data_IF_555469143572
#
_entry.id   IF_555469143572
#
_cell.length_a   1.000
_cell.length_b   1.000
_cell.length_c   1.000
_cell.angle_alpha   90.00
_cell.angle_beta   90.00
_cell.angle_gamma   90.00
#
_symmetry.space_group_name_H-M   'P 1'
#
loop_
_entity.id
_entity.type
_entity.pdbx_description
1 polymer ?
#
# COMPACT_ATOMS: atom_id res chain seq x y z
N UNK A 1 -16.05 -15.03 7.64
CA UNK A 1 -15.25 -15.25 7.73
C UNK A 1 -14.71 -16.06 6.19
N UNK A 2 -14.77 -17.28 6.25
CA UNK A 2 -14.06 -18.10 4.89
C UNK A 2 -14.99 -18.01 3.70
N UNK A 3 -16.31 -17.44 3.55
CA UNK A 3 -16.77 -16.87 1.98
C UNK A 3 -16.52 -15.59 1.67
N UNK A 4 -16.29 -14.92 2.14
CA UNK A 4 -15.49 -13.31 2.10
C UNK A 4 -13.95 -13.61 1.41
N UNK A 5 -12.85 -14.54 2.65
CA UNK A 5 -11.68 -14.82 1.82
C UNK A 5 -11.69 -15.84 0.79
N UNK A 6 -12.80 -16.18 0.88
CA UNK A 6 -12.64 -17.75 -0.53
C UNK A 6 -13.65 -16.16 -1.86
N UNK A 7 -14.57 -15.47 -1.92
CA UNK A 7 -14.56 -14.26 -2.59
C UNK A 7 -13.48 -13.44 -3.04
N UNK A 8 -12.78 -12.99 -2.42
CA UNK A 8 -11.37 -11.93 -2.25
C UNK A 8 -10.61 -12.53 -3.19
N UNK A 9 -10.44 -14.19 -2.93
CA UNK A 9 -9.25 -14.90 -3.63
C UNK A 9 -9.90 -14.95 -5.22
N UNK A 10 -11.18 -15.34 -5.31
CA UNK A 10 -11.59 -15.42 -6.81
C UNK A 10 -11.57 -14.40 -7.82
N UNK A 11 -11.61 -12.97 -6.95
CA UNK A 11 -11.43 -11.96 -7.13
C UNK A 11 -9.96 -11.67 -7.71
N UNK A 12 -9.20 -11.75 -7.03
CA UNK A 12 -7.54 -11.66 -7.69
C UNK A 12 -7.17 -12.49 -8.26
N UNK A 13 -7.75 -13.71 -8.37
CA UNK A 13 -7.07 -14.54 -9.39
C UNK A 13 -8.38 -14.12 -10.75
N UNK A 14 -9.07 -13.52 -11.02
CA UNK A 14 -9.83 -13.08 -12.28
C UNK A 14 -8.73 -11.36 -12.58
N UNK A 15 -8.68 -11.31 -11.25
CA UNK A 15 -7.59 -9.50 -11.94
C UNK A 15 -6.47 -10.30 -12.61
N UNK A 16 -5.82 -11.31 -12.06
CA UNK A 16 -4.59 -11.94 -12.53
C UNK A 16 -4.65 -12.09 -13.64
N UNK A 17 -5.92 -13.26 -14.46
CA UNK A 17 -6.09 -13.53 -15.54
C UNK A 17 -6.12 -12.42 -16.63
N UNK A 18 -7.00 -11.12 -16.21
CA UNK A 18 -7.43 -9.97 -16.91
C UNK A 18 -5.93 -9.12 -17.45
N UNK A 19 -5.01 -8.95 -16.11
CA UNK A 19 -3.75 -8.39 -16.60
C UNK A 19 -2.61 -9.24 -17.49
N UNK A 20 -2.78 -10.45 -17.11
CA UNK A 20 -2.12 -11.73 -18.56
C UNK A 20 -2.56 -11.66 -19.51
N UNK A 21 -4.50 -11.34 -19.82
CA UNK A 21 -4.71 -11.73 -21.30
C UNK A 21 -4.19 -10.36 -22.13
N UNK A 22 -3.89 -10.56 -23.06
CA UNK A 22 -3.34 -9.98 -24.46
C UNK A 22 -4.31 -9.35 -24.91
N UNK A 23 -5.86 -9.34 -25.31
CA UNK A 23 -6.47 -8.85 -26.00
C UNK A 23 -7.40 -7.57 -25.28
N UNK A 24 -7.12 -7.23 -23.93
CA UNK A 24 -7.76 -6.10 -23.64
C UNK A 24 -6.86 -4.81 -23.58
N UNK A 25 -7.19 -3.54 -23.64
CA UNK A 25 -6.71 -2.43 -23.35
C UNK A 25 -6.26 -1.92 -22.24
N UNK A 26 -6.11 -2.86 -21.29
CA UNK A 26 -5.78 -3.16 -19.52
C UNK A 26 -4.66 -3.64 -19.84
N UNK A 27 -4.22 -4.27 -20.93
CA UNK A 27 -2.74 -5.41 -20.63
C UNK A 27 -1.78 -4.71 -19.92
N UNK A 28 -0.47 -5.54 -19.17
CA UNK A 28 0.72 -5.10 -18.74
C UNK A 28 1.80 -4.11 -19.37
N UNK A 29 1.25 -5.01 -20.68
CA UNK A 29 2.26 -4.51 -22.20
C UNK A 29 1.70 -3.00 -22.44
N UNK A 30 0.54 -2.67 -22.64
CA UNK A 30 0.06 -1.11 -22.99
C UNK A 30 0.20 -0.31 -21.78
N UNK A 31 0.37 -0.62 -20.31
CA UNK A 31 0.59 0.65 -19.12
C UNK A 31 1.97 0.67 -19.63
N UNK A 32 2.87 -0.46 -19.71
CA UNK A 32 4.63 -0.08 -19.83
C UNK A 32 4.86 0.76 -20.86
N UNK A 33 4.08 0.55 -22.20
CA UNK A 33 4.07 0.70 -23.39
C UNK A 33 4.77 2.09 -23.27
N UNK A 34 3.44 2.98 -22.41
CA UNK A 34 3.19 4.52 -22.23
C UNK A 34 4.95 5.00 -22.21
N UNK A 35 4.95 6.09 -22.87
CA UNK A 35 6.26 7.18 -22.77
C UNK A 35 6.85 7.77 -21.70
N UNK A 36 6.16 7.97 -20.52
CA UNK A 36 6.41 7.56 -19.29
C UNK A 36 7.48 6.68 -18.43
N UNK A 37 6.87 5.43 -18.93
CA UNK A 37 7.16 3.97 -18.45
C UNK A 37 8.70 3.76 -19.43
N UNK A 38 8.48 4.36 -20.53
CA UNK A 38 9.46 4.23 -21.66
C UNK A 38 10.62 4.54 -21.19
N UNK A 39 10.72 6.09 -20.91
CA UNK A 39 11.94 6.97 -20.51
C UNK A 39 12.44 5.92 -19.39
N UNK A 40 11.78 5.83 -18.27
CA UNK A 40 12.22 5.07 -17.06
C UNK A 40 13.00 3.70 -17.77
N UNK A 41 12.13 2.78 -18.41
CA UNK A 41 13.25 1.17 -18.74
C UNK A 41 14.16 1.79 -19.96
N UNK A 42 14.04 2.45 -20.65
CA UNK A 42 15.24 2.61 -21.81
C UNK A 42 16.55 3.56 -20.92
N UNK A 43 16.29 4.01 -19.81
CA UNK A 43 17.44 4.77 -19.27
C UNK A 43 17.93 3.81 -17.66
N UNK A 44 17.27 2.93 -17.95
CA UNK A 44 17.61 2.15 -16.47
C UNK A 44 19.20 1.85 -16.53
N UNK A 45 19.72 1.29 -17.58
CA UNK A 45 21.50 1.38 -17.52
C UNK A 45 21.50 0.87 -19.42
N UNK A 46 22.79 0.84 -19.63
CA UNK A 46 23.25 0.64 -21.28
C UNK A 46 22.67 -0.59 -21.11
N UNK A 47 21.69 -0.93 -22.50
CA UNK A 47 21.70 -2.45 -22.81
C UNK A 47 21.88 -2.53 -24.50
N UNK A 48 21.89 -3.63 -25.04
CA UNK A 48 22.23 -3.99 -26.80
C UNK A 48 20.97 -4.07 -26.86
N UNK A 49 20.39 -3.80 -28.11
CA UNK A 49 18.66 -4.46 -28.25
C UNK A 49 19.25 -5.60 -28.96
N UNK A 50 18.40 -7.22 -28.08
CA UNK A 50 18.68 -8.01 -28.48
C UNK A 50 17.31 -8.51 -27.88
N UNK A 51 16.24 -10.09 -27.80
CA UNK A 51 15.30 -10.16 -27.35
C UNK A 51 15.09 -9.90 -26.03
N UNK A 52 15.82 -10.10 -24.73
CA UNK A 52 15.38 -10.04 -23.68
C UNK A 52 16.11 -8.31 -23.26
N UNK A 53 15.31 -7.51 -23.90
CA UNK A 53 15.33 -5.77 -23.78
C UNK A 53 14.60 -5.81 -22.58
N UNK A 54 15.50 -4.52 -21.20
CA UNK A 54 14.56 -4.53 -19.98
C UNK A 54 13.11 -4.13 -20.41
N UNK A 55 12.60 -3.88 -21.44
CA UNK A 55 10.80 -3.64 -21.46
C UNK A 55 10.46 -4.95 -21.28
N UNK A 56 11.08 -5.90 -22.27
CA UNK A 56 10.36 -7.33 -22.58
C UNK A 56 10.77 -8.27 -21.24
N UNK A 57 11.66 -7.98 -20.73
CA UNK A 57 12.15 -8.63 -19.39
C UNK A 57 11.53 -8.67 -18.41
N UNK A 58 11.10 -6.88 -17.88
CA UNK A 58 10.60 -6.98 -17.02
C UNK A 58 8.48 -7.14 -16.83
N UNK A 59 8.49 -7.24 -18.24
CA UNK A 59 6.69 -7.86 -18.89
C UNK A 59 6.70 -9.93 -18.77
N UNK A 60 7.50 -10.34 -19.25
CA UNK A 60 8.17 -11.66 -18.81
C UNK A 60 8.19 -12.03 -17.66
N UNK A 61 9.04 -11.27 -16.79
CA UNK A 61 9.49 -11.04 -14.57
C UNK A 61 7.97 -10.68 -14.54
N UNK A 62 6.98 -9.89 -14.75
CA UNK A 62 5.83 -9.51 -14.34
C UNK A 62 4.69 -10.86 -14.68
N UNK A 63 4.71 -11.37 -15.73
CA UNK A 63 3.21 -12.59 -16.16
C UNK A 63 4.03 -13.69 -15.48
N UNK A 64 5.58 -13.81 -15.26
CA UNK A 64 6.07 -15.48 -14.56
C UNK A 64 5.69 -15.04 -12.90
N UNK A 65 5.33 -14.23 -11.94
CA UNK A 65 5.26 -13.79 -10.85
C UNK A 65 3.61 -14.03 -10.74
N UNK A 66 2.92 -13.67 -11.62
CA UNK A 66 1.48 -13.60 -11.78
C UNK A 66 0.96 -14.94 -12.03
N UNK A 67 1.67 -15.78 -12.87
CA UNK A 67 1.58 -17.27 -13.21
C UNK A 67 1.71 -18.13 -11.83
N UNK A 68 0.34 -18.90 -12.09
CA UNK A 68 0.21 -20.12 -10.95
C UNK A 68 1.65 -20.65 -10.67
N UNK A 69 2.21 -21.19 -11.16
CA UNK A 69 3.53 -22.24 -11.43
C UNK A 69 4.77 -21.22 -11.14
N UNK A 70 5.11 -19.76 -11.79
CA UNK A 70 5.84 -19.20 -11.68
C UNK A 70 6.71 -19.61 -12.23
N UNK A 71 6.95 -20.26 -13.43
CA UNK A 71 8.02 -21.00 -14.00
C UNK A 71 8.55 -20.46 -15.11
N UNK A 72 10.18 -20.14 -14.59
CA UNK A 72 10.68 -19.39 -15.99
C UNK A 72 10.53 -20.47 -17.69
N UNK A 73 10.35 -21.66 -17.59
CA UNK A 73 10.76 -22.59 -18.31
C UNK A 73 9.31 -22.14 -19.13
N UNK A 74 8.46 -21.77 -18.28
CA UNK A 74 6.66 -21.43 -19.07
C UNK A 74 6.76 -20.35 -19.82
N UNK A 75 7.43 -19.61 -18.65
CA UNK A 75 7.30 -17.94 -19.68
C UNK A 75 8.43 -17.87 -20.96
N UNK A 76 9.21 -18.40 -20.88
CA UNK A 76 10.25 -18.30 -21.89
C UNK A 76 9.41 -19.01 -22.91
N UNK A 77 8.50 -20.31 -22.79
CA UNK A 77 8.04 -21.17 -23.88
C UNK A 77 6.84 -19.90 -24.61
N UNK A 78 6.17 -19.75 -23.55
CA UNK A 78 5.23 -18.31 -23.96
C UNK A 78 5.64 -17.24 -24.62
N UNK A 79 6.76 -16.88 -24.58
CA UNK A 79 7.39 -15.64 -25.50
C UNK A 79 7.81 -16.54 -26.45
N UNK A 80 7.86 -17.46 -26.53
CA UNK A 80 8.44 -18.23 -27.93
C UNK A 80 7.79 -18.15 -29.09
N UNK A 81 6.35 -18.95 -28.25
CA UNK A 81 5.41 -18.78 -29.29
C UNK A 81 4.57 -17.30 -29.87
N UNK A 82 5.13 -16.31 -29.38
CA UNK A 82 4.23 -14.87 -29.74
C UNK A 82 5.36 -14.50 -30.19
N UNK A 83 6.78 -14.43 -30.35
CA UNK A 83 7.38 -13.71 -31.43
C UNK A 83 7.73 -14.67 -32.38
N UNK A 84 7.16 -16.19 -32.31
CA UNK A 84 7.23 -17.23 -33.59
C UNK A 84 6.78 -16.76 -34.57
N UNK A 85 5.66 -16.03 -33.99
CA UNK A 85 4.33 -15.66 -35.15
C UNK A 85 4.85 -14.34 -35.67
N UNK A 86 5.79 -13.74 -35.62
CA UNK A 86 5.91 -12.23 -35.91
C UNK A 86 7.52 -12.48 -36.75
N UNK A 87 8.06 -13.35 -36.55
CA UNK A 87 9.39 -13.16 -37.46
C UNK A 87 10.00 -14.55 -37.72
N UNK A 88 9.91 -15.56 -39.01
CA UNK A 88 10.15 -17.35 -38.78
C UNK A 88 11.85 -17.27 -38.48
N UNK A 89 12.62 -15.81 -39.05
CA UNK A 89 14.23 -16.24 -38.86
C UNK A 89 14.93 -16.16 -37.73
N UNK A 90 14.29 -15.75 -36.86
CA UNK A 90 15.24 -14.99 -35.50
C UNK A 90 14.45 -15.32 -34.59
N UNK A 91 14.54 -16.97 -34.38
CA UNK A 91 13.79 -17.40 -33.29
C UNK A 91 14.60 -17.27 -31.64
N UNK A 92 14.19 -16.71 -30.50
CA UNK A 92 15.07 -16.54 -29.38
C UNK A 92 15.83 -18.35 -29.02
N UNK A 93 16.43 -18.76 -28.01
CA UNK A 93 16.61 -19.54 -27.69
C UNK A 93 15.38 -20.57 -26.27
N UNK A 94 15.05 -21.56 -26.69
CA UNK A 94 14.23 -22.33 -25.59
C UNK A 94 14.84 -22.21 -24.13
N UNK A 95 16.14 -21.73 -23.70
CA UNK A 95 17.34 -22.10 -22.82
C UNK A 95 16.70 -20.83 -21.99
N UNK A 96 16.34 -20.97 -20.43
CA UNK A 96 15.95 -20.18 -19.58
C UNK A 96 16.83 -19.23 -19.39
N UNK A 97 18.13 -19.70 -19.29
CA UNK A 97 19.50 -19.22 -19.04
C UNK A 97 19.33 -17.78 -19.00
N UNK A 98 19.14 -16.79 -20.72
CA UNK A 98 19.75 -15.73 -20.71
C UNK A 98 18.22 -14.91 -20.21
N UNK A 99 17.12 -15.45 -20.25
CA UNK A 99 15.98 -14.62 -19.98
C UNK A 99 16.12 -14.43 -18.16
N UNK A 100 17.11 -15.63 -16.83
CA UNK A 100 17.26 -15.91 -16.04
C UNK A 100 18.56 -14.47 -15.93
N UNK A 101 19.30 -13.93 -16.51
CA UNK A 101 20.37 -12.99 -16.25
C UNK A 101 20.35 -11.95 -16.86
N UNK A 102 18.95 -11.97 -17.91
CA UNK A 102 18.31 -10.69 -18.44
C UNK A 102 18.14 -9.71 -16.99
N UNK A 103 16.44 -10.31 -16.30
CA UNK A 103 16.62 -10.58 -15.12
C UNK A 103 17.01 -9.95 -14.14
N UNK A 104 18.29 -9.97 -13.64
CA UNK A 104 18.80 -10.43 -12.32
C UNK A 104 19.87 -8.67 -13.01
N UNK A 105 19.74 -8.08 -14.23
CA UNK A 105 20.39 -6.94 -14.70
C UNK A 105 19.14 -5.80 -14.43
N UNK A 106 18.31 -6.25 -13.87
CA UNK A 106 16.54 -5.09 -13.95
C UNK A 106 17.12 -4.27 -12.32
N UNK A 107 17.76 -3.04 -12.48
CA UNK A 107 18.43 -2.08 -11.30
C UNK A 107 16.81 -2.06 -10.76
N UNK A 108 17.18 -1.60 -8.66
CA UNK A 108 16.22 -1.86 -7.90
C UNK A 108 15.46 -0.28 -7.64
N UNK A 109 16.12 0.15 -8.15
CA UNK A 109 15.70 1.95 -8.33
C UNK A 109 14.85 2.05 -9.57
N UNK A 110 14.88 1.23 -10.76
CA UNK A 110 14.18 1.45 -11.76
C UNK A 110 12.65 0.79 -11.47
N UNK A 111 12.91 -0.48 -10.66
CA UNK A 111 11.65 -0.89 -10.40
C UNK A 111 10.98 0.12 -9.19
N UNK A 112 11.11 0.31 -8.24
CA UNK A 112 11.14 1.24 -7.18
C UNK A 112 9.91 2.73 -7.96
N UNK A 113 11.19 3.35 -9.35
CA UNK A 113 10.42 4.59 -10.07
C UNK A 113 9.13 3.81 -10.60
N UNK A 114 9.37 2.83 -11.06
CA UNK A 114 7.76 2.06 -12.00
C UNK A 114 6.81 2.20 -11.15
N UNK A 115 7.33 1.15 -9.51
CA UNK A 115 6.19 1.57 -9.02
C UNK A 115 5.57 2.63 -8.33
N UNK A 116 6.24 3.66 -8.35
CA UNK A 116 5.83 5.05 -7.30
C UNK A 116 5.27 5.89 -9.21
N UNK A 117 5.50 5.87 -10.56
CA UNK A 117 5.05 6.18 -11.76
C UNK A 117 3.84 5.66 -11.83
N UNK A 118 3.62 4.55 -11.45
CA UNK A 118 1.90 3.53 -11.29
C UNK A 118 1.01 4.28 -10.73
N UNK A 119 1.57 4.40 -9.45
CA UNK A 119 0.59 4.66 -8.11
C UNK A 119 0.31 6.33 -8.75
N UNK A 120 0.93 7.07 -9.03
CA UNK A 120 0.96 8.71 -9.50
C UNK A 120 -0.16 8.50 -10.90
N UNK A 121 0.14 7.47 -12.00
CA UNK A 121 -0.29 7.51 -12.88
C UNK A 121 -1.71 7.24 -12.86
N UNK A 122 -2.17 6.36 -11.84
CA UNK A 122 -3.51 6.20 -11.48
C UNK A 122 -4.22 6.80 -10.50
N UNK A 123 -3.85 7.75 -9.82
CA UNK A 123 -3.92 8.86 -9.04
C UNK A 123 -4.67 9.86 -9.56
N UNK A 124 -3.96 10.35 -11.06
CA UNK A 124 -3.97 11.16 -11.30
C UNK A 124 -4.91 11.38 -12.54
N UNK A 125 -5.98 9.96 -13.12
CA UNK A 125 -6.56 9.57 -13.99
C UNK A 125 -7.87 8.80 -12.98
N UNK A 126 -7.91 8.50 -11.59
CA UNK A 126 -8.68 8.73 -11.10
C UNK A 126 -10.04 9.76 -10.77
N UNK A 127 -11.25 8.90 -11.11
CA UNK A 127 -12.46 9.44 -11.16
C UNK A 127 -12.79 10.31 -10.07
N UNK A 128 -12.68 11.82 -9.84
CA UNK A 128 -13.02 12.59 -8.84
C UNK A 128 -14.35 12.10 -8.16
N UNK A 129 -15.35 11.47 -8.89
CA UNK A 129 -16.19 11.45 -7.88
C UNK A 129 -15.89 9.97 -6.83
N UNK A 130 -14.97 9.15 -6.94
CA UNK A 130 -14.43 8.35 -6.51
C UNK A 130 -13.82 8.32 -4.90
N UNK A 131 -13.36 9.97 -5.23
CA UNK A 131 -12.67 10.71 -3.93
C UNK A 131 -14.00 11.00 -3.00
N UNK A 132 -13.33 10.69 -1.35
CA UNK A 132 -14.44 11.14 -0.36
C UNK A 132 -14.47 12.69 -0.26
N UNK A 133 -15.47 13.38 -0.52
CA UNK A 133 -15.07 14.77 -0.04
C UNK A 133 -14.18 15.36 -1.13
N UNK A 134 -13.93 14.88 -2.23
CA UNK A 134 -13.04 15.52 -3.36
C UNK A 134 -11.35 15.45 -2.21
N UNK A 135 -11.16 14.47 -1.37
CA UNK A 135 -10.48 14.10 -0.87
C UNK A 135 -9.39 12.54 -1.12
N UNK A 136 -8.67 12.41 -1.17
CA UNK A 136 -8.13 11.18 -1.54
C UNK A 136 -7.48 10.20 -0.16
N UNK A 137 -7.84 9.12 -0.32
CA UNK A 137 -7.92 8.44 1.24
C UNK A 137 -6.48 7.39 0.32
N UNK A 138 -5.83 7.57 2.04
CA UNK A 138 -4.72 6.97 1.73
C UNK A 138 -4.14 5.48 2.78
N UNK A 139 -4.03 4.34 2.60
CA UNK A 139 -4.30 3.25 3.75
C UNK A 139 -2.65 2.93 3.96
N UNK A 140 -2.21 3.22 5.04
CA UNK A 140 -0.68 2.24 5.38
C UNK A 140 -0.85 1.02 5.98
N UNK A 141 -0.42 0.39 5.54
CA UNK A 141 -0.03 -0.80 6.13
C UNK A 141 0.73 -1.97 5.62
N UNK A 142 1.37 -2.86 7.26
CA UNK A 142 2.86 -3.41 6.75
C UNK A 142 2.79 -4.76 6.70
N UNK A 143 3.40 -5.54 6.14
CA UNK A 143 3.90 -6.93 5.77
C UNK A 143 5.04 -7.07 5.86
N UNK A 144 5.64 -8.32 6.24
CA UNK A 144 6.91 -9.10 6.09
C UNK A 144 6.65 -10.16 4.68
N UNK A 145 7.62 -10.11 3.93
CA UNK A 145 8.38 -10.83 3.18
C UNK A 145 9.40 -11.55 3.34
N UNK A 146 9.56 -12.95 2.99
CA UNK A 146 11.07 -13.78 3.09
C UNK A 146 11.58 -13.35 1.72
N UNK A 147 13.02 -13.81 1.80
CA UNK A 147 14.16 -13.33 0.98
C UNK A 147 14.29 -14.65 0.70
N UNK A 148 15.21 -14.86 -0.49
CA UNK A 148 16.31 -16.09 -0.89
C UNK A 148 17.54 -16.06 0.01
N UNK A 149 17.91 -17.16 0.65
CA UNK A 149 18.77 -17.64 1.07
C UNK A 149 20.26 -17.43 0.79
N UNK A 150 20.84 -16.34 0.93
CA UNK A 150 22.27 -16.03 0.42
C UNK A 150 22.75 -15.06 1.31
N UNK A 151 24.39 -15.14 0.83
CA UNK A 151 24.66 -14.47 2.46
C UNK A 151 24.55 -12.79 2.36
N UNK A 152 24.46 -12.33 1.16
CA UNK A 152 23.90 -10.59 1.16
C UNK A 152 22.56 -10.33 1.48
N UNK A 153 21.50 -10.92 1.43
CA UNK A 153 20.40 -11.25 2.25
C UNK A 153 20.55 -11.41 3.81
N UNK A 154 20.80 -12.63 4.35
CA UNK A 154 21.24 -12.96 5.80
C UNK A 154 21.59 -11.48 6.31
N UNK A 155 23.26 -11.06 5.58
CA UNK A 155 23.43 -9.91 6.30
C UNK A 155 22.65 -8.49 6.61
N UNK A 156 21.61 -8.57 5.68
CA UNK A 156 20.69 -7.36 5.63
C UNK A 156 19.64 -7.73 6.35
N UNK A 157 19.17 -9.00 6.30
CA UNK A 157 17.64 -9.14 7.15
C UNK A 157 17.70 -9.91 7.87
N UNK A 158 17.45 -9.74 9.05
CA UNK A 158 17.94 -10.97 10.46
C UNK A 158 16.48 -11.88 9.61
N UNK A 159 16.84 -13.00 10.22
CA UNK A 159 15.50 -13.99 10.59
C UNK A 159 14.91 -14.43 12.27
N UNK A 160 14.07 -14.89 12.25
CA UNK A 160 12.98 -14.86 13.43
C UNK A 160 13.85 -15.71 14.55
N UNK A 161 13.97 -15.16 15.66
CA UNK A 161 14.83 -15.65 16.50
C UNK A 161 14.46 -16.94 17.58
N UNK A 162 13.12 -17.60 17.12
CA UNK A 162 12.99 -19.16 17.36
C UNK A 162 13.56 -20.10 16.16
N UNK A 163 14.11 -20.02 15.02
CA UNK A 163 14.86 -20.51 14.18
C UNK A 163 15.91 -21.33 14.25
N UNK A 164 16.60 -22.24 14.43
CA UNK A 164 17.82 -22.51 14.56
C UNK A 164 18.72 -22.16 13.56
N UNK A 165 19.83 -21.95 13.86
CA UNK A 165 20.66 -21.36 13.11
C UNK A 165 21.04 -22.67 11.45
N UNK A 166 20.78 -21.38 10.49
CA UNK A 166 20.38 -22.30 9.03
C UNK A 166 19.94 -22.43 9.31
N UNK A 167 18.43 -22.80 9.35
CA UNK A 167 16.70 -23.25 9.26
C UNK A 167 16.10 -22.15 8.45
N UNK A 168 15.97 -20.72 8.88
CA UNK A 168 15.41 -19.71 8.53
C UNK A 168 15.33 -19.07 7.40
N UNK A 169 14.65 -18.28 6.64
CA UNK A 169 15.25 -17.46 5.50
C UNK A 169 15.31 -16.06 6.04
N UNK A 170 16.17 -15.33 5.78
CA UNK A 170 16.00 -13.45 5.57
C UNK A 170 14.29 -12.73 5.86
N UNK A 171 14.24 -12.18 6.61
CA UNK A 171 12.67 -11.69 6.23
C UNK A 171 13.36 -10.14 6.31
N UNK A 172 12.40 -9.68 5.35
CA UNK A 172 12.23 -8.50 4.64
C UNK A 172 10.85 -7.74 5.37
N UNK A 173 10.54 -6.97 6.19
CA UNK A 173 9.70 -5.86 6.33
C UNK A 173 8.97 -5.10 5.42
N UNK A 174 8.18 -4.64 4.79
CA UNK A 174 7.85 -3.38 3.74
C UNK A 174 6.17 -3.00 4.39
N UNK A 175 6.50 -1.69 4.31
CA UNK A 175 5.15 -0.75 4.59
C UNK A 175 5.67 -0.06 3.62
N UNK A 176 3.93 -0.24 3.06
CA UNK A 176 3.53 0.61 1.96
C UNK A 176 2.13 1.47 2.10
N UNK A 177 1.83 2.89 0.85
CA UNK A 177 1.18 3.74 1.53
C UNK A 177 0.11 3.82 -0.12
N UNK A 178 -0.87 3.93 0.01
CA UNK A 178 -1.98 2.66 -1.16
C UNK A 178 -3.18 4.09 -1.30
N UNK A 179 -3.43 4.29 -2.67
CA UNK A 179 -4.74 4.76 -2.69
C UNK A 179 -6.00 3.96 -2.12
N UNK A 180 -6.50 4.13 -1.51
CA UNK A 180 -8.25 3.60 -1.44
C UNK A 180 -9.04 3.89 -2.94
N UNK A 181 -8.54 5.15 -3.39
CA UNK A 181 -9.66 5.26 -4.34
C UNK A 181 -9.27 4.29 -5.35
N UNK A 182 -8.23 4.12 -5.82
CA UNK A 182 -7.48 3.22 -6.72
C UNK A 182 -7.24 1.74 -6.90
N UNK A 183 -6.47 1.62 -5.46
CA UNK A 183 -5.86 0.61 -4.80
C UNK A 183 -4.24 0.57 -5.70
N UNK A 184 -3.80 1.63 -6.51
CA UNK A 184 -2.56 1.44 -6.63
C UNK A 184 -1.85 2.29 -5.51
N UNK A 185 -0.74 1.29 -5.35
CA UNK A 185 0.85 1.86 -3.82
C UNK A 185 1.10 3.24 -4.50
N UNK A 186 1.38 4.24 -3.83
CA UNK A 186 1.73 5.51 -4.16
C UNK A 186 3.64 5.87 -3.72
N UNK A 187 4.03 4.89 -2.75
CA UNK A 187 4.99 4.61 -2.28
C UNK A 187 5.08 3.44 -0.93
N UNK A 188 6.42 2.86 -1.00
CA UNK A 188 6.85 2.23 0.19
C UNK A 188 8.20 2.03 0.26
N UNK A 189 8.49 1.77 1.61
CA UNK A 189 9.33 1.67 2.24
C UNK A 189 9.94 0.59 2.66
N UNK A 190 11.00 -0.19 2.45
CA UNK A 190 11.32 -2.00 3.13
C UNK A 190 12.60 -1.55 3.95
N UNK A 191 12.75 -2.65 5.07
CA UNK A 191 13.60 -2.35 6.26
C UNK A 191 14.17 -4.28 6.93
N UNK A 192 14.76 -4.11 7.48
CA UNK A 192 14.82 -5.34 8.24
C UNK A 192 13.90 -5.86 9.10
N UNK A 193 13.41 -7.30 9.11
CA UNK A 193 12.13 -7.44 10.06
C UNK A 193 12.54 -6.87 11.67
N UNK A 194 13.79 -6.88 12.05
CA UNK A 194 14.45 -6.63 13.29
C UNK A 194 15.66 -5.80 13.51
N UNK A 195 15.47 -5.04 14.38
CA UNK A 195 16.55 -3.86 14.42
C UNK A 195 16.26 -2.33 14.81
N UNK A 196 17.35 -1.81 15.45
CA UNK A 196 16.43 -0.28 15.93
C UNK A 196 16.33 0.30 14.23
N UNK A 197 14.79 1.08 14.34
CA UNK A 197 14.91 1.74 13.06
C UNK A 197 14.19 1.22 11.93
N UNK A 198 14.02 0.00 12.31
CA UNK A 198 13.23 -1.24 11.40
C UNK A 198 11.64 -1.16 11.35
N UNK A 199 11.36 -0.67 12.47
CA UNK A 199 9.70 -0.85 12.67
C UNK A 199 8.93 0.33 11.83
N UNK A 200 7.53 -0.38 11.32
CA UNK A 200 6.42 0.30 10.48
C UNK A 200 6.66 1.75 10.59
N UNK A 201 6.57 2.17 11.60
CA UNK A 201 6.69 3.68 12.14
C UNK A 201 8.04 4.44 11.40
N UNK A 202 9.05 3.51 11.43
CA UNK A 202 10.44 4.14 10.97
C UNK A 202 10.63 3.87 9.78
N UNK A 203 9.88 3.33 9.08
CA UNK A 203 9.66 2.76 7.31
C UNK A 203 8.48 4.19 6.58
N UNK A 204 7.29 4.27 7.53
CA UNK A 204 6.55 5.44 7.03
C UNK A 204 6.89 6.72 7.44
N UNK A 205 7.96 6.53 8.33
CA UNK A 205 8.47 7.86 8.23
C UNK A 205 10.14 8.53 6.86
N UNK A 206 9.92 7.19 6.11
CA UNK A 206 10.63 7.62 4.90
C UNK A 206 10.06 7.85 3.57
N UNK A 207 8.83 7.64 3.65
CA UNK A 207 7.90 7.41 2.81
C UNK A 207 6.79 8.60 3.33
N UNK A 208 7.14 9.57 4.27
CA UNK A 208 5.62 10.34 4.90
C UNK A 208 5.35 11.58 3.23
N UNK A 209 6.50 11.74 2.55
CA UNK A 209 6.26 13.09 2.03
C UNK A 209 5.54 12.39 0.98
N UNK A 210 5.16 11.32 0.66
CA UNK A 210 3.92 11.13 -0.44
C UNK A 210 3.00 11.30 -0.20
N UNK A 211 2.29 11.56 1.51
CA UNK A 211 1.08 12.21 1.89
C UNK A 211 1.16 14.03 1.21
N UNK A 212 0.17 14.25 1.01
CA UNK A 212 -0.25 15.52 0.80
C UNK A 212 -1.18 15.88 1.81
N UNK A 213 -1.09 17.19 1.64
CA UNK A 213 -2.23 18.17 2.41
C UNK A 213 -3.83 17.92 1.47
N UNK A 214 -4.67 17.52 2.36
CA UNK A 214 -6.00 17.26 2.60
C UNK A 214 -6.14 16.16 2.04
N UNK A 215 -5.26 15.46 2.12
CA UNK A 215 -5.59 13.82 2.39
C UNK A 215 -6.57 13.28 3.40
N UNK A 216 -6.33 11.94 3.29
CA UNK A 216 -6.94 11.41 4.03
C UNK A 216 -6.54 9.96 4.71
N UNK A 217 -5.27 10.16 5.71
CA UNK A 217 -5.04 8.49 6.00
C UNK A 217 -5.32 8.08 6.80
N UNK A 218 -5.52 6.81 6.64
CA UNK A 218 -6.16 5.49 7.48
C UNK A 218 -5.03 4.32 7.62
N UNK A 219 -4.76 3.45 8.64
CA UNK A 219 -4.19 2.55 9.12
C UNK A 219 -4.74 2.01 10.43
N UNK A 220 -4.29 0.91 10.67
CA UNK A 220 -4.62 0.18 11.85
C UNK A 220 -4.20 0.30 13.38
N UNK A 221 -4.73 -0.05 13.94
CA UNK A 221 -4.31 0.35 15.50
C UNK A 221 -3.10 0.61 15.83
N UNK A 222 -2.03 0.70 15.36
CA UNK A 222 -0.77 0.38 16.18
C UNK A 222 -0.34 1.61 15.34
N UNK A 223 -0.43 2.03 14.30
CA UNK A 223 0.05 3.55 13.95
C UNK A 223 -0.68 4.93 14.41
N UNK A 224 -1.63 4.93 15.32
CA UNK A 224 -1.96 6.53 15.38
C UNK A 224 -1.39 6.99 17.17
N UNK A 225 -0.35 6.81 17.09
CA UNK A 225 0.80 7.30 17.77
C UNK A 225 0.95 8.98 17.85
N UNK A 226 1.91 9.53 18.86
CA UNK A 226 1.43 11.20 19.03
C UNK A 226 2.37 12.00 17.95
N UNK A 227 3.51 11.52 17.20
CA UNK A 227 4.60 11.84 16.34
C UNK A 227 3.35 11.51 15.02
N UNK A 228 2.69 10.49 14.46
CA UNK A 228 2.60 10.39 13.25
C UNK A 228 1.06 11.26 12.79
N UNK A 229 0.48 11.38 14.34
CA UNK A 229 -0.67 12.16 14.29
C UNK A 229 -0.28 13.87 14.42
N UNK A 230 1.04 14.01 14.54
CA UNK A 230 1.77 15.58 14.27
C UNK A 230 2.12 15.81 13.00
N UNK A 231 2.84 14.48 12.70
CA UNK A 231 3.47 14.98 11.01
C UNK A 231 1.99 15.13 10.40
N UNK A 232 0.98 13.97 10.09
CA UNK A 232 -0.37 14.50 9.40
C UNK A 232 -1.11 15.47 9.53
N UNK A 233 -0.25 16.53 10.76
CA UNK A 233 -1.33 18.08 11.56
C UNK A 233 -0.04 19.11 10.46
N UNK A 234 1.50 18.53 10.52
CA UNK A 234 1.84 19.94 9.73
C UNK A 234 1.99 19.70 8.18
N UNK A 235 2.00 18.69 7.59
CA UNK A 235 1.50 18.18 6.02
C UNK A 235 0.12 18.83 6.67
N UNK A 236 -1.23 19.18 6.86
CA UNK A 236 -2.27 19.21 6.73
C UNK A 236 -3.36 18.76 6.36
N UNK A 237 -3.09 17.17 6.32
CA UNK A 237 -3.72 15.65 6.27
C UNK A 237 -3.97 15.20 7.13
N UNK A 238 -5.50 15.19 7.23
CA UNK A 238 -6.54 14.26 8.58
C UNK A 238 -5.85 12.47 8.60
N UNK A 239 -5.87 12.13 9.91
CA UNK A 239 -5.79 11.23 9.73
C UNK A 239 -7.17 10.36 10.75
N UNK A 240 -7.45 8.84 10.47
CA UNK A 240 -8.52 8.33 10.63
C UNK A 240 -8.30 6.65 11.09
N UNK A 241 -7.75 6.49 12.47
CA UNK A 241 -7.25 5.27 12.91
C UNK A 241 -7.81 4.55 13.68
N UNK A 242 -8.12 3.14 13.79
CA UNK A 242 -8.66 2.51 14.68
C UNK A 242 -7.92 2.59 16.13
N UNK A 243 -8.76 2.93 17.42
CA UNK A 243 -8.38 3.10 18.82
C UNK A 243 -7.32 1.85 19.19
N UNK A 244 -6.34 2.35 19.57
CA UNK A 244 -5.41 1.24 20.26
C UNK A 244 -5.88 0.70 21.37
N UNK A 245 -5.40 -0.31 21.69
CA UNK A 245 -6.31 -1.43 22.75
C UNK A 245 -5.37 -1.42 24.49
N UNK A 246 -4.58 -0.51 24.71
CA UNK A 246 -3.86 -0.16 25.71
C UNK A 246 -4.18 1.22 26.29
N UNK A 247 -4.93 1.72 25.48
CA UNK A 247 -5.25 3.25 25.96
C UNK A 247 -6.88 3.10 26.60
N UNK A 248 -7.35 3.93 27.54
CA UNK A 248 -8.45 3.65 28.34
C UNK A 248 -9.24 5.16 27.66
N UNK A 249 -10.29 5.10 26.85
CA UNK A 249 -11.32 5.88 26.45
C UNK A 249 -12.55 5.93 27.24
N UNK A 250 -12.20 7.62 28.23
CA UNK A 250 -13.69 7.72 28.52
C UNK A 250 -14.10 9.21 28.21
N UNK A 251 -15.27 8.69 27.54
CA UNK A 251 -16.25 9.29 26.63
C UNK A 251 -17.26 10.91 27.43
N UNK A 252 -16.54 10.02 28.84
CA UNK A 252 -17.24 11.32 29.94
C UNK A 252 -16.37 12.36 29.87
N UNK A 253 -15.17 12.31 29.70
CA UNK A 253 -14.07 13.41 29.73
C UNK A 253 -14.01 14.24 28.50
N UNK A 254 -12.93 15.25 28.76
CA UNK A 254 -12.55 16.32 27.08
C UNK A 254 -14.47 17.03 27.11
N UNK A 255 -14.36 17.77 25.80
CA UNK A 255 -15.37 18.21 25.41
C UNK A 255 -16.16 17.51 24.15
N UNK A 256 -17.65 16.92 24.96
CA UNK A 256 -18.48 16.26 24.47
C UNK A 256 -18.70 16.99 23.02
N UNK A 257 -18.78 16.33 21.85
CA UNK A 257 -19.73 16.67 20.23
C UNK A 257 -20.71 15.58 20.28
N UNK A 258 -21.20 14.35 21.45
CA UNK A 258 -22.34 13.55 21.16
C UNK A 258 -22.28 12.44 21.75
N UNK A 259 -22.87 11.28 21.23
CA UNK A 259 -22.82 10.11 22.40
C UNK A 259 -21.80 9.19 21.88
N UNK A 260 -20.83 9.12 22.68
CA UNK A 260 -19.70 8.03 22.29
C UNK A 260 -18.92 8.95 21.34
N UNK A 261 -18.75 10.01 21.06
CA UNK A 261 -17.80 11.35 20.49
C UNK A 261 -17.45 12.53 21.21
N UNK A 262 -16.44 12.92 21.53
CA UNK A 262 -15.48 14.22 22.63
C UNK A 262 -14.26 14.02 21.78
N UNK A 263 -13.79 15.42 21.85
CA UNK A 263 -12.68 16.02 22.13
C UNK A 263 -12.10 15.61 23.19
N UNK A 264 -10.49 15.31 22.75
CA UNK A 264 -9.78 15.00 23.81
C UNK A 264 -8.12 15.40 24.17
N UNK A 265 -7.29 16.10 24.63
CA UNK A 265 -5.96 16.46 24.46
C UNK A 265 -5.34 15.70 24.45
N UNK A 266 -4.44 15.32 23.92
CA UNK A 266 -3.16 14.62 23.63
C UNK A 266 -2.05 15.66 24.34
N UNK A 267 -1.67 15.01 25.19
CA UNK A 267 0.17 15.78 25.35
C UNK A 267 0.83 15.20 24.37
N UNK A 268 2.20 15.88 23.97
CA UNK A 268 3.07 15.84 23.51
C UNK A 268 3.86 14.62 24.28
N UNK A 269 4.46 13.47 23.98
CA UNK A 269 5.05 12.53 25.27
C UNK A 269 6.50 12.99 25.06
N UNK A 270 7.31 12.27 25.88
CA UNK A 270 8.74 12.77 26.44
C UNK A 270 9.44 12.45 24.49
N UNK A 271 10.70 13.15 24.18
CA UNK A 271 11.64 12.83 23.29
C UNK A 271 11.99 11.28 23.13
N UNK A 272 11.43 10.71 21.88
CA UNK A 272 12.16 9.36 21.88
C UNK A 272 13.86 9.36 20.99
N UNK A 273 14.27 8.52 21.57
CA UNK A 273 15.95 8.33 20.99
C UNK A 273 16.34 8.38 19.19
N UNK A 274 15.25 8.02 18.88
CA UNK A 274 15.21 8.12 17.59
C UNK A 274 15.17 9.46 16.71
N UNK A 275 14.52 10.56 17.41
CA UNK A 275 14.27 11.78 17.24
C UNK A 275 15.29 12.93 17.50
N UNK A 276 15.46 14.05 16.62
CA UNK A 276 16.37 15.02 17.27
C UNK A 276 15.86 16.18 17.40
N UNK A 277 16.74 16.51 18.71
CA UNK A 277 16.18 17.61 19.56
C UNK A 277 15.18 18.85 18.88
N UNK A 278 15.84 19.44 17.72
CA UNK A 278 15.24 20.03 16.93
C UNK A 278 13.81 19.03 15.73
N UNK A 279 13.92 18.29 15.76
CA UNK A 279 12.67 17.43 14.88
C UNK A 279 11.50 17.25 16.28
N UNK A 280 11.81 16.99 17.48
CA UNK A 280 11.10 16.94 18.59
C UNK A 280 10.06 18.56 18.74
N UNK A 281 11.17 19.70 18.92
CA UNK A 281 10.60 20.73 19.25
C UNK A 281 9.81 21.44 17.97
N UNK A 282 9.77 21.04 16.85
CA UNK A 282 8.92 21.34 16.05
C UNK A 282 7.55 20.56 16.11
N UNK A 283 7.37 19.77 16.66
CA UNK A 283 6.13 19.07 17.28
C UNK A 283 5.34 19.94 18.04
N UNK A 284 3.83 20.15 17.90
CA UNK A 284 2.89 20.70 19.08
C UNK A 284 2.82 20.26 20.40
N UNK A 285 3.62 21.03 21.59
CA UNK A 285 3.31 20.73 23.05
C UNK A 285 2.09 20.24 23.65
N UNK A 286 0.78 19.70 22.74
CA UNK A 286 -0.43 19.08 22.69
C UNK A 286 -1.17 19.06 21.39
N UNK A 287 -2.32 18.34 21.06
CA UNK A 287 -3.09 18.56 19.89
C UNK A 287 -4.65 17.43 20.34
N UNK A 288 -5.40 18.55 19.95
CA UNK A 288 -6.84 17.91 19.88
C UNK A 288 -6.94 16.64 18.99
N UNK A 289 -7.69 15.83 19.62
CA UNK A 289 -7.65 14.31 19.10
C UNK A 289 -9.54 14.50 19.38
N UNK A 290 -10.40 13.83 18.19
CA UNK A 290 -11.60 13.57 18.21
C UNK A 290 -11.75 11.85 18.14
N UNK A 291 -12.33 11.15 19.47
CA UNK A 291 -12.35 10.11 19.42
C UNK A 291 -13.86 9.85 19.55
N UNK A 292 -14.10 8.30 18.99
CA UNK A 292 -15.39 8.47 18.93
C UNK A 292 -16.13 6.86 18.21
N UNK A 293 -17.06 6.37 18.67
CA UNK A 293 -17.35 5.18 18.32
C UNK A 293 -18.44 4.39 17.72
N UNK A 294 -18.32 3.59 16.77
CA UNK A 294 -19.22 3.27 15.59
C UNK A 294 -19.25 1.42 16.08
N UNK A 295 -20.62 1.43 16.34
CA UNK A 295 -21.11 0.01 15.80
C UNK A 295 -19.75 -1.07 16.82
N UNK A 296 -19.76 -0.33 18.10
CA UNK A 296 -18.67 -1.30 19.26
C UNK A 296 -17.20 -0.77 19.14
N UNK A 297 -16.80 -0.40 18.00
CA UNK A 297 -15.31 -0.13 17.74
C UNK A 297 -15.10 1.40 18.14
N UNK A 298 -13.69 1.73 18.91
CA UNK A 298 -13.73 3.15 18.93
C UNK A 298 -12.61 3.29 17.70
N UNK A 299 -12.70 4.92 17.06
CA UNK A 299 -11.85 5.44 16.35
C UNK A 299 -11.64 6.36 16.98
N UNK A 300 -10.10 7.24 16.13
CA UNK A 300 -9.75 8.56 16.20
C UNK A 300 -10.10 9.16 14.65
N UNK A 301 -10.14 10.47 15.01
CA UNK A 301 -10.03 11.40 13.87
C UNK A 301 -9.04 12.42 14.67
N UNK A 302 -8.51 13.65 14.00
CA UNK A 302 -7.82 14.87 14.35
C UNK A 302 -9.27 16.29 13.95
N UNK A 303 -9.31 16.30 15.02
CA UNK A 303 -9.96 17.63 14.94
C UNK A 303 -9.42 19.17 14.76
N UNK A 304 -9.92 19.35 13.31
CA UNK A 304 -9.60 20.84 12.68
C UNK A 304 -11.06 21.46 12.63
N UNK A 305 -11.27 23.16 13.09
CA UNK A 305 -12.48 23.57 13.26
C UNK A 305 -13.32 23.58 11.80
N UNK A 306 -12.78 23.25 10.73
CA UNK A 306 -13.84 22.89 9.98
C UNK A 306 -14.96 21.87 10.13
N UNK A 307 -15.86 22.19 10.24
CA UNK A 307 -17.64 21.25 10.37
C UNK A 307 -17.13 19.79 9.62
N UNK A 308 -17.34 18.90 9.98
CA UNK A 308 -17.99 17.83 9.67
C UNK A 308 -18.52 16.81 11.03
N UNK A 309 -20.24 17.45 10.67
CA UNK A 309 -21.07 17.22 11.75
C UNK A 309 -21.79 16.00 11.12
N UNK A 310 -21.64 14.67 11.88
CA UNK A 310 -22.64 13.57 11.32
C UNK A 310 -24.02 14.16 11.65
N UNK A 311 -24.81 13.97 10.08
CA UNK A 311 -26.29 14.19 10.70
C UNK A 311 -26.60 13.00 11.45
N UNK A 312 -27.44 13.13 13.07
CA UNK A 312 -28.28 12.22 13.58
C UNK A 312 -29.05 11.78 12.04
N UNK A 313 -29.89 10.62 12.23
CA UNK A 313 -31.39 10.47 12.02
C UNK A 313 -31.25 9.52 13.42
N UNK A 314 -32.22 9.85 14.09
CA UNK A 314 -33.10 8.83 15.00
C UNK A 314 -34.31 9.10 13.85
N UNK A 315 -34.56 7.66 13.80
CA UNK A 315 -35.91 7.03 13.97
C UNK A 315 -36.27 5.48 13.96
N UNK A 316 -37.27 5.24 14.85
CA UNK A 316 -37.92 4.20 15.90
C UNK A 316 -38.19 2.58 14.88
N UNK A 317 -37.88 1.55 15.40
CA UNK A 317 -38.39 0.22 15.41
C UNK A 317 -37.85 -0.65 13.87
N UNK A 318 -37.46 -1.91 13.78
CA UNK A 318 -37.76 -3.15 13.85
C UNK A 318 -37.25 -3.98 14.38
N UNK A 319 -37.28 -4.96 14.86
CA UNK A 319 -36.63 -6.71 15.22
C UNK A 319 -35.95 -7.56 14.89
N UNK A 320 -35.40 -8.27 15.93
CA UNK A 320 -34.61 -9.28 15.54
C UNK A 320 -34.19 -9.97 14.49
N UNK A 321 -32.99 -10.22 13.92
CA UNK A 321 -32.42 -11.60 13.48
C UNK A 321 -31.31 -11.12 12.43
N UNK A 322 -30.00 -11.95 12.57
CA UNK A 322 -29.13 -12.78 11.57
C UNK A 322 -28.61 -11.65 10.85
N UNK A 323 -26.91 -11.81 11.04
CA UNK A 323 -25.69 -12.33 9.88
C UNK A 323 -25.76 -11.04 9.01
N UNK A 324 -23.81 -10.96 8.84
CA UNK A 324 -22.96 -10.91 7.87
C UNK A 324 -23.04 -9.67 7.35
N UNK A 325 -21.73 -9.27 6.69
CA UNK A 325 -20.93 -8.22 6.14
C UNK A 325 -21.09 -8.32 4.38
N UNK A 326 -21.59 -7.15 3.58
CA UNK A 326 -21.17 -7.01 2.25
C UNK A 326 -21.28 -5.59 2.50
N UNK A 327 -20.71 -4.96 1.61
CA UNK A 327 -20.93 -3.63 0.91
C UNK A 327 -20.88 -3.44 -0.37
N UNK A 328 -21.84 -2.53 -0.90
CA UNK A 328 -21.43 -1.44 -2.36
C UNK A 328 -23.17 -1.02 -2.31
N UNK A 329 -23.39 0.21 -2.72
CA UNK A 329 -24.11 1.38 -3.33
C UNK A 329 -25.86 1.76 -3.20
N UNK A 330 -26.15 2.30 -2.92
CA UNK A 330 -26.52 3.75 -3.36
C UNK A 330 -27.87 3.68 -4.62
N UNK A 331 -29.10 4.08 -4.64
CA UNK A 331 -29.63 5.65 -4.33
C UNK A 331 -30.62 5.35 -3.37
N UNK A 332 -31.14 6.65 -2.34
CA UNK A 332 -32.48 7.32 -3.25
C UNK A 332 -32.08 9.10 -2.43
N UNK A 333 -32.28 9.66 -3.54
CA UNK A 333 -32.57 11.41 -3.06
C UNK A 333 -33.27 11.65 -1.86
N UNK A 334 -33.70 12.88 -1.42
CA UNK A 334 -34.14 14.24 -1.51
C UNK A 334 -33.51 14.95 -0.53
N UNK A 335 -32.92 16.36 -1.97
CA UNK A 335 -33.13 17.34 -1.96
C UNK A 335 -34.12 17.80 -2.33
N UNK A 336 -34.57 18.97 -2.43
CA UNK A 336 -36.33 18.92 -2.98
C UNK A 336 -35.91 18.47 -4.33
#
# INVERSE_FOLDING_TARGET
>A
MHYVINKLKSQIEKQKATLLDDEESLSIESLLSSDKFQSIINNCRSFRSRFYTPFVTLILFIRQVLSPDKSCKNTVATFLASVSTEDNNNIPSSNTGPYCKARQKLPIETLESLVKLSGDSLSKSSNARWKIYNREVKLIDGTSLTMADSEENQSRYPQHDAQKAGAGFPIMRLVAIMSLTTGGIIDYAVGAYKGKGTGEHALLRQIKDSIHKDDIVMGDRYFPCFFVMGDLQSIGADGIFKAHSQRKYDFRKGRKLGSKNHLVIWKKPHKPDWMTQETYDSYPDQMTVREFKIKGEVRKRRYLGRYFAHPMMQNRRAKRDDYKPSAVRVTQRCVP
#
